data_IF_945906821070
#
_entry.id   IF_945906821070
#
_cell.length_a   1.000
_cell.length_b   1.000
_cell.length_c   1.000
_cell.angle_alpha   90.00
_cell.angle_beta   90.00
_cell.angle_gamma   90.00
#
_symmetry.space_group_name_H-M   'P 1'
#
loop_
_entity.id
_entity.type
_entity.pdbx_description
1 polymer ?
#
# COMPACT_ATOMS: atom_id res chain seq x y z
N UNK A 1 -5.88 28.62 37.93
CA UNK A 1 -6.34 27.21 38.19
C UNK A 1 -6.69 26.26 37.00
N UNK A 2 -5.95 26.29 35.97
CA UNK A 2 -4.59 25.08 35.89
C UNK A 2 -5.60 24.10 34.20
N UNK A 3 -5.38 24.18 33.60
CA UNK A 3 -4.23 24.40 32.44
C UNK A 3 -4.52 24.92 31.75
N UNK A 4 -3.62 26.12 31.02
CA UNK A 4 -3.82 26.83 30.11
C UNK A 4 -2.47 26.91 29.69
N UNK A 5 -2.39 25.60 28.92
CA UNK A 5 -0.81 24.97 28.63
C UNK A 5 -0.71 24.36 27.40
N UNK A 6 -0.24 24.58 26.19
CA UNK A 6 0.32 24.57 24.65
C UNK A 6 -0.06 22.93 24.77
N UNK A 7 -1.42 23.00 23.65
CA UNK A 7 -1.53 21.75 22.47
C UNK A 7 -2.28 22.11 21.48
N UNK A 8 -1.25 22.54 20.24
CA UNK A 8 -2.02 23.12 19.35
C UNK A 8 -3.00 22.34 18.55
N UNK A 9 -4.74 23.07 18.63
CA UNK A 9 -5.99 21.92 18.68
C UNK A 9 -5.97 21.63 16.75
N UNK A 10 -5.75 21.08 16.31
CA UNK A 10 -5.25 21.15 14.81
C UNK A 10 -5.72 20.02 13.89
N UNK A 11 -6.52 18.74 14.44
CA UNK A 11 -7.61 18.28 13.09
C UNK A 11 -8.97 18.77 13.38
N UNK A 12 -9.23 18.54 14.24
CA UNK A 12 -11.00 19.03 14.82
C UNK A 12 -11.43 20.19 14.24
N UNK A 13 -10.34 21.24 14.70
CA UNK A 13 -10.81 22.48 14.17
C UNK A 13 -10.78 22.53 12.82
N UNK A 14 -9.80 22.09 11.89
CA UNK A 14 -9.52 22.21 10.32
C UNK A 14 -11.43 21.69 9.86
N UNK A 15 -11.94 20.58 10.27
CA UNK A 15 -13.26 20.10 9.91
C UNK A 15 -14.27 20.97 10.18
N UNK A 16 -14.10 21.85 11.37
CA UNK A 16 -14.99 23.12 11.68
C UNK A 16 -14.82 24.23 11.01
N UNK A 17 -13.65 24.60 10.17
CA UNK A 17 -12.94 25.85 9.85
C UNK A 17 -13.48 25.53 8.56
N UNK A 18 -13.04 24.63 7.75
CA UNK A 18 -13.47 24.86 6.31
C UNK A 18 -14.74 23.86 6.01
N UNK A 19 -15.25 23.51 6.75
CA UNK A 19 -15.84 22.43 6.02
C UNK A 19 -17.84 22.56 6.30
N UNK A 20 -17.97 22.82 7.45
CA UNK A 20 -19.90 23.69 8.19
C UNK A 20 -19.46 24.68 9.37
N UNK A 21 -20.54 25.47 9.49
CA UNK A 21 -20.69 26.20 10.70
C UNK A 21 -21.26 25.20 11.96
N UNK A 22 -20.94 25.05 13.09
CA UNK A 22 -21.45 24.50 14.08
C UNK A 22 -22.98 23.52 14.79
N UNK A 23 -23.82 24.45 13.72
CA UNK A 23 -25.81 24.43 13.35
C UNK A 23 -25.93 23.15 12.07
N UNK A 24 -24.68 22.94 11.19
CA UNK A 24 -25.14 22.00 9.42
C UNK A 24 -24.29 20.80 10.30
N UNK A 25 -25.10 20.12 9.36
CA UNK A 25 -25.36 18.55 9.43
C UNK A 25 -24.04 18.02 8.26
N UNK A 26 -23.13 17.37 9.74
CA UNK A 26 -21.60 16.62 9.18
C UNK A 26 -21.86 15.87 8.01
N UNK A 27 -22.95 15.95 7.54
CA UNK A 27 -23.20 14.24 6.22
C UNK A 27 -23.08 15.51 5.24
N UNK A 28 -23.43 16.94 5.02
CA UNK A 28 -23.26 17.40 4.15
C UNK A 28 -21.85 17.79 3.73
N UNK A 29 -20.94 17.79 4.68
CA UNK A 29 -19.54 18.43 5.01
C UNK A 29 -18.82 17.63 3.53
N UNK A 30 -17.74 18.01 2.79
CA UNK A 30 -17.05 17.91 1.70
C UNK A 30 -16.11 16.50 2.69
N UNK A 31 -15.60 15.47 2.00
CA UNK A 31 -15.10 14.69 2.61
C UNK A 31 -15.76 13.98 3.62
N UNK A 32 -16.61 13.87 3.94
CA UNK A 32 -17.73 12.94 4.67
C UNK A 32 -18.66 12.27 4.00
N UNK A 33 -18.79 11.20 4.12
CA UNK A 33 -20.19 10.21 3.73
C UNK A 33 -20.79 9.55 5.18
N UNK A 34 -22.32 9.67 5.44
CA UNK A 34 -22.71 9.10 6.23
C UNK A 34 -23.70 8.24 5.54
N UNK A 35 -23.95 7.13 6.39
CA UNK A 35 -25.15 5.94 6.22
C UNK A 35 -26.05 6.50 6.26
N UNK A 36 -27.15 6.58 4.94
CA UNK A 36 -28.53 7.27 4.87
C UNK A 36 -29.55 6.51 5.71
N UNK A 37 -29.24 5.56 6.52
CA UNK A 37 -30.10 4.72 7.16
C UNK A 37 -30.19 5.47 8.81
N UNK A 38 -28.81 5.11 9.21
CA UNK A 38 -27.96 5.40 10.35
C UNK A 38 -27.80 6.90 10.75
N UNK A 39 -27.49 7.44 9.90
CA UNK A 39 -26.79 8.85 9.81
C UNK A 39 -25.64 9.06 10.54
N UNK A 40 -24.71 7.56 10.50
CA UNK A 40 -23.23 7.56 11.36
C UNK A 40 -22.05 8.01 10.47
N UNK A 41 -21.39 8.40 9.95
CA UNK A 41 -20.11 8.59 9.54
C UNK A 41 -19.83 7.33 9.02
N UNK A 42 -19.51 6.84 8.32
CA UNK A 42 -18.93 5.96 7.07
C UNK A 42 -17.37 6.22 6.66
N UNK A 43 -17.49 7.09 5.84
CA UNK A 43 -16.11 7.36 5.24
C UNK A 43 -15.72 9.44 5.39
N UNK A 44 -14.46 8.87 5.95
CA UNK A 44 -13.54 10.03 5.61
C UNK A 44 -12.70 10.50 5.33
N UNK A 45 -12.50 11.37 3.76
CA UNK A 45 -11.49 11.99 3.13
C UNK A 45 -11.18 13.16 3.76
N UNK A 46 -10.03 13.52 4.59
CA UNK A 46 -9.26 14.30 5.01
C UNK A 46 -7.82 14.31 4.58
N UNK A 47 -7.32 14.20 3.19
CA UNK A 47 -6.44 14.14 2.26
C UNK A 47 -6.19 15.97 2.27
N UNK A 48 -4.71 15.81 1.49
CA UNK A 48 -4.48 17.51 1.42
C UNK A 48 -4.81 18.37 2.38
N UNK A 49 -4.92 18.25 3.74
CA UNK A 49 -5.47 18.88 4.86
C UNK A 49 -4.21 20.18 5.31
N UNK A 50 -3.38 19.90 4.86
CA UNK A 50 -1.86 20.83 5.58
C UNK A 50 -1.34 21.56 4.17
N UNK A 51 -1.57 23.06 4.47
CA UNK A 51 -0.99 24.19 3.66
C UNK A 51 0.52 24.10 3.34
N UNK A 52 1.01 24.05 2.33
CA UNK A 52 2.90 24.03 2.33
C UNK A 52 3.42 25.30 2.75
N UNK A 53 2.48 25.56 3.31
CA UNK A 53 3.37 27.19 4.00
C UNK A 53 3.74 27.15 5.83
N UNK A 54 3.54 25.97 5.54
CA UNK A 54 4.21 25.32 7.11
C UNK A 54 5.27 24.23 7.24
N UNK A 55 5.71 24.46 6.21
CA UNK A 55 7.10 23.51 6.33
C UNK A 55 8.19 23.59 7.23
N UNK A 56 8.23 23.82 8.42
CA UNK A 56 9.15 23.94 9.36
C UNK A 56 9.67 22.65 10.22
N UNK A 57 10.54 22.18 8.57
CA UNK A 57 11.33 20.74 9.10
C UNK A 57 11.29 19.54 9.69
N UNK A 58 10.23 19.21 10.04
CA UNK A 58 10.10 18.27 11.53
C UNK A 58 8.24 18.00 10.49
N UNK A 59 8.51 16.48 10.83
CA UNK A 59 7.59 15.77 10.52
C UNK A 59 6.44 15.65 11.30
N UNK A 60 4.83 15.46 11.17
CA UNK A 60 3.61 16.15 11.96
C UNK A 60 3.32 14.96 12.13
N UNK A 61 3.14 14.67 13.83
CA UNK A 61 2.50 13.41 14.97
C UNK A 61 1.11 13.68 14.76
N UNK A 62 0.50 12.58 13.91
CA UNK A 62 -1.42 12.75 13.97
C UNK A 62 -2.09 12.07 15.43
N UNK A 63 -3.41 12.25 15.93
CA UNK A 63 -3.35 11.76 16.96
C UNK A 63 -4.55 11.24 16.43
N UNK A 64 -4.55 9.66 16.33
CA UNK A 64 -5.58 8.55 16.00
C UNK A 64 -6.95 8.95 16.89
N UNK A 65 -6.86 9.48 17.84
CA UNK A 65 -7.69 9.57 18.74
C UNK A 65 -8.98 10.17 18.50
N UNK A 66 -9.02 11.04 17.47
CA UNK A 66 -9.63 11.85 16.90
C UNK A 66 -10.84 11.08 16.16
N UNK A 67 -10.40 9.89 16.07
CA UNK A 67 -11.08 8.93 14.99
C UNK A 67 -12.31 7.99 15.88
N UNK A 68 -12.43 8.10 17.46
CA UNK A 68 -13.02 7.30 17.73
C UNK A 68 -14.27 7.23 18.08
N UNK A 69 -14.65 8.65 18.00
CA UNK A 69 -16.48 8.73 17.80
C UNK A 69 -16.94 8.09 16.54
N UNK A 70 -16.30 7.66 15.60
CA UNK A 70 -17.04 7.30 14.47
C UNK A 70 -16.54 5.51 14.05
N UNK A 71 -17.54 5.07 15.07
CA UNK A 71 -17.90 3.56 15.14
C UNK A 71 -17.95 2.86 13.96
N UNK A 72 -18.57 3.63 12.87
CA UNK A 72 -18.93 2.72 11.67
C UNK A 72 -18.02 3.04 10.66
N UNK A 73 -17.20 3.87 10.66
CA UNK A 73 -16.13 4.07 9.95
C UNK A 73 -15.17 2.91 9.23
N UNK A 74 -15.28 2.85 7.66
CA UNK A 74 -14.84 2.37 6.71
C UNK A 74 -14.23 2.59 6.10
N UNK A 75 -13.66 3.64 5.84
CA UNK A 75 -12.83 4.55 4.54
C UNK A 75 -12.32 5.39 5.49
N UNK A 76 -11.09 5.93 5.35
CA UNK A 76 -10.29 6.89 5.91
C UNK A 76 -9.13 6.92 5.19
N UNK A 77 -9.09 8.10 4.50
CA UNK A 77 -8.19 8.45 3.47
C UNK A 77 -7.57 9.89 4.66
N UNK A 78 -6.16 9.65 4.70
CA UNK A 78 -5.10 10.78 5.63
C UNK A 78 -4.23 10.82 4.39
N UNK A 79 -4.10 10.37 3.20
CA UNK A 79 -3.42 10.75 2.18
C UNK A 79 -2.57 12.38 2.19
N UNK A 80 -1.42 12.40 1.31
CA UNK A 80 -0.80 14.05 1.33
C UNK A 80 -0.90 14.64 2.64
N UNK A 81 -0.60 14.39 3.47
CA UNK A 81 -0.91 15.07 5.32
C UNK A 81 0.85 15.27 5.61
N UNK A 82 1.35 15.38 5.07
CA UNK A 82 3.10 15.30 5.27
C UNK A 82 3.39 14.40 7.32
N UNK A 83 2.61 13.29 7.28
CA UNK A 83 2.22 12.96 8.52
C UNK A 83 3.54 11.89 8.89
N UNK A 84 4.47 12.01 9.64
CA UNK A 84 5.60 11.41 9.91
C UNK A 84 5.06 10.30 10.87
N UNK A 85 4.16 10.29 11.84
CA UNK A 85 3.97 8.90 12.66
C UNK A 85 2.45 9.16 13.61
N UNK A 86 2.35 8.67 14.81
CA UNK A 86 1.12 8.54 15.32
C UNK A 86 1.61 9.41 16.88
N UNK A 87 0.99 10.37 17.73
CA UNK A 87 1.16 10.60 18.86
C UNK A 87 1.05 9.11 19.63
N UNK A 88 2.38 9.21 20.88
CA UNK A 88 1.99 8.17 21.73
C UNK A 88 1.42 7.92 22.47
N UNK A 89 0.57 7.01 23.09
CA UNK A 89 -0.29 7.27 23.97
C UNK A 89 -2.16 7.45 23.44
N UNK A 90 -2.01 8.44 22.57
CA UNK A 90 -3.00 9.05 21.54
C UNK A 90 -3.59 8.12 20.34
N UNK A 91 -2.33 7.57 20.09
CA UNK A 91 -2.48 6.84 18.57
C UNK A 91 -3.03 5.65 19.00
N UNK A 92 -1.57 3.99 18.33
CA UNK A 92 -2.29 3.04 18.20
C UNK A 92 -3.26 2.05 18.85
N UNK A 93 -3.27 2.28 20.36
CA UNK A 93 -4.14 1.63 21.16
C UNK A 93 -5.72 1.83 21.04
N UNK A 94 -5.62 3.18 20.50
CA UNK A 94 -6.94 3.66 19.89
C UNK A 94 -7.72 3.14 18.23
N UNK A 95 -6.99 2.95 17.42
CA UNK A 95 -7.04 2.19 16.15
C UNK A 95 -8.00 0.51 16.20
N UNK A 96 -8.02 0.15 17.47
CA UNK A 96 -8.78 -1.21 18.25
C UNK A 96 -10.20 -0.90 17.85
N UNK A 97 -10.58 0.26 18.12
CA UNK A 97 -11.85 0.73 18.01
C UNK A 97 -12.66 1.12 17.05
N UNK A 98 -11.80 1.30 15.81
CA UNK A 98 -12.04 1.17 14.17
C UNK A 98 -12.40 -0.19 13.57
N UNK A 99 -12.97 -1.06 14.53
CA UNK A 99 -13.22 -2.35 14.15
C UNK A 99 -13.93 -2.63 12.75
N UNK A 100 -14.83 -1.49 12.11
CA UNK A 100 -15.00 -1.67 10.80
C UNK A 100 -14.22 -1.39 9.59
N UNK A 101 -13.52 0.01 10.00
CA UNK A 101 -12.22 0.21 9.00
C UNK A 101 -11.55 -0.96 8.08
N UNK A 102 -11.60 -0.81 6.61
CA UNK A 102 -11.92 -2.08 5.52
C UNK A 102 -10.66 -1.23 4.87
N UNK A 103 -10.91 -0.09 4.41
CA UNK A 103 -10.13 0.80 3.31
C UNK A 103 -9.28 2.04 4.34
N UNK A 104 -7.91 2.09 4.00
CA UNK A 104 -7.11 3.06 5.03
C UNK A 104 -5.71 3.59 4.29
N UNK A 105 -5.84 4.43 3.38
CA UNK A 105 -5.19 5.79 2.71
C UNK A 105 -3.94 6.38 3.47
N UNK A 106 -2.61 5.69 3.31
CA UNK A 106 -1.94 6.73 4.07
C UNK A 106 -0.68 7.05 3.02
N UNK A 107 -1.18 7.34 1.97
CA UNK A 107 0.30 7.58 0.60
C UNK A 107 0.32 8.71 0.99
N UNK A 108 1.27 9.34 0.77
CA UNK A 108 2.30 10.71 0.36
C UNK A 108 2.40 11.26 1.94
N UNK A 109 3.32 10.44 2.29
CA UNK A 109 2.65 11.17 3.56
C UNK A 109 4.34 10.87 4.10
N UNK A 110 5.07 10.99 5.25
CA UNK A 110 6.12 10.79 5.88
C UNK A 110 6.97 9.79 6.59
N UNK A 111 5.53 8.50 6.58
CA UNK A 111 5.45 7.40 7.36
C UNK A 111 6.42 6.79 7.32
N UNK A 112 7.53 5.61 8.18
CA UNK A 112 8.04 4.89 8.73
C UNK A 112 7.87 3.83 9.35
N UNK A 113 8.96 2.46 9.35
CA UNK A 113 8.58 0.77 10.00
C UNK A 113 7.81 1.24 11.14
N UNK A 114 7.94 2.18 11.25
CA UNK A 114 7.04 2.53 13.09
C UNK A 114 5.86 2.51 13.36
N UNK A 115 5.16 2.56 12.14
CA UNK A 115 3.72 2.52 12.45
C UNK A 115 2.87 0.88 12.06
N UNK A 116 3.66 0.05 11.35
CA UNK A 116 3.69 -1.20 10.77
C UNK A 116 2.84 -1.72 12.30
N UNK A 117 3.28 -2.06 13.59
CA UNK A 117 2.91 -2.58 14.27
C UNK A 117 1.10 -1.71 14.91
N UNK A 118 0.94 -0.54 14.61
CA UNK A 118 -0.18 0.21 14.89
C UNK A 118 -1.30 -0.83 14.14
N UNK A 119 -0.98 -0.78 12.67
CA UNK A 119 -1.65 -0.77 11.44
C UNK A 119 -2.66 -2.52 11.93
N UNK A 120 -1.50 -3.43 12.37
CA UNK A 120 -1.63 -4.62 12.57
C UNK A 120 -3.29 -4.79 13.55
N UNK A 121 -3.45 -3.64 14.44
CA UNK A 121 -4.22 -3.43 15.36
C UNK A 121 -5.87 -3.45 14.46
N UNK A 122 -6.20 -3.28 13.73
CA UNK A 122 -7.29 -2.87 12.80
C UNK A 122 -7.15 -4.47 12.13
N UNK A 123 -8.01 -5.56 12.53
CA UNK A 123 -8.10 -6.82 11.71
C UNK A 123 -9.16 -6.94 10.65
N UNK A 124 -9.89 -5.72 10.23
CA UNK A 124 -10.79 -5.41 10.00
C UNK A 124 -10.07 -5.20 8.35
N UNK A 125 -9.32 -4.82 8.15
CA UNK A 125 -8.45 -4.15 7.02
C UNK A 125 -8.96 -4.96 5.84
N UNK A 126 -8.93 -4.43 4.63
CA UNK A 126 -8.93 -4.90 3.35
C UNK A 126 -8.00 -4.34 2.32
N UNK A 127 -7.99 -2.97 2.29
CA UNK A 127 -7.41 -2.20 1.35
C UNK A 127 -6.50 -0.96 2.62
N UNK A 128 -4.79 -1.08 2.25
CA UNK A 128 -4.23 -0.40 2.92
C UNK A 128 -3.01 0.17 1.77
N UNK A 129 -3.17 1.32 1.47
CA UNK A 129 -2.10 1.96 1.13
C UNK A 129 -1.18 2.82 1.56
N UNK A 130 0.09 2.85 1.33
CA UNK A 130 1.15 2.56 2.14
C UNK A 130 2.66 3.88 1.04
N UNK A 131 1.74 3.69 -0.61
CA UNK A 131 2.63 4.14 -1.41
C UNK A 131 3.30 5.72 -1.02
N UNK A 132 4.30 6.19 -1.45
CA UNK A 132 4.89 7.30 -1.61
C UNK A 132 5.16 7.50 0.09
N UNK A 133 6.05 7.06 0.69
CA UNK A 133 6.70 7.48 2.11
C UNK A 133 7.96 6.89 2.17
N UNK A 134 8.41 6.94 3.40
CA UNK A 134 9.81 7.18 4.16
C UNK A 134 9.86 5.57 4.51
N UNK A 135 9.17 4.23 4.39
CA UNK A 135 9.19 2.99 4.58
C UNK A 135 10.93 2.80 4.16
N UNK A 136 11.52 1.43 4.86
CA UNK A 136 12.23 0.75 4.16
C UNK A 136 12.47 -0.50 4.32
N UNK A 137 13.13 -1.46 3.47
CA UNK A 137 13.35 -2.70 3.98
C UNK A 137 14.66 -2.48 4.65
N UNK A 138 15.43 -1.72 5.09
CA UNK A 138 16.98 -1.94 6.12
C UNK A 138 16.66 -2.46 7.00
N UNK A 139 17.71 -3.61 7.33
CA UNK A 139 17.86 -4.47 8.94
C UNK A 139 17.87 -3.29 9.85
N UNK A 140 17.63 -3.40 10.71
CA UNK A 140 16.28 -4.74 11.70
C UNK A 140 15.36 -4.76 11.10
N UNK A 141 14.42 -5.76 10.17
CA UNK A 141 13.41 -5.53 9.65
C UNK A 141 11.60 -5.57 10.77
N UNK A 142 11.75 -4.58 11.55
CA UNK A 142 11.02 -4.33 12.81
C UNK A 142 9.41 -3.97 12.56
N UNK A 143 8.21 -4.90 12.30
CA UNK A 143 6.99 -4.21 12.11
C UNK A 143 6.24 -4.83 11.05
N UNK A 144 7.08 -5.49 10.17
CA UNK A 144 6.04 -5.95 8.39
C UNK A 144 5.73 -7.75 9.15
N UNK A 145 6.32 -7.85 10.03
CA UNK A 145 5.53 -9.24 10.39
C UNK A 145 4.08 -9.11 10.52
N UNK A 146 4.02 -7.61 11.56
CA UNK A 146 3.14 -7.49 12.20
C UNK A 146 1.40 -7.47 11.54
N UNK A 147 2.25 -6.76 10.30
CA UNK A 147 1.15 -7.10 8.77
C UNK A 147 0.32 -8.28 8.50
N UNK A 148 0.92 -9.89 8.78
CA UNK A 148 0.43 -11.19 8.98
C UNK A 148 -0.56 -11.07 9.40
N UNK A 149 -0.72 -10.35 10.88
CA UNK A 149 -2.52 -10.22 11.77
C UNK A 149 -3.33 -10.17 10.78
N UNK A 150 -3.45 -9.02 9.96
CA UNK A 150 -4.52 -8.44 8.88
C UNK A 150 -5.00 -9.83 8.01
N UNK A 151 -5.34 -10.55 8.36
CA UNK A 151 -5.79 -12.03 8.03
C UNK A 151 -7.32 -11.75 6.64
N UNK A 152 -7.85 -10.62 6.35
CA UNK A 152 -8.34 -9.89 5.73
C UNK A 152 -7.68 -8.89 4.96
N UNK A 153 -6.53 -8.83 4.73
CA UNK A 153 -5.76 -7.59 3.40
C UNK A 153 -5.55 -8.17 2.55
N UNK A 154 -6.12 -7.69 1.89
CA UNK A 154 -6.17 -7.78 0.00
C UNK A 154 -5.57 -7.16 -0.98
N UNK A 155 -5.87 -5.69 -0.68
CA UNK A 155 -4.80 -5.23 -1.61
C UNK A 155 -3.65 -4.52 -0.55
N UNK A 156 -2.11 -4.35 -1.16
CA UNK A 156 -1.64 -3.98 -0.22
C UNK A 156 -0.54 -3.09 -1.32
N UNK A 157 -0.89 -1.54 -1.08
CA UNK A 157 0.26 -0.65 -2.22
C UNK A 157 1.52 -0.05 -0.93
N UNK A 158 2.50 -0.32 -1.77
CA UNK A 158 3.78 -0.12 -0.64
C UNK A 158 5.14 0.56 -1.91
N UNK A 159 4.27 1.01 -3.11
CA UNK A 159 4.82 1.90 -3.92
C UNK A 159 5.87 2.87 -3.31
N UNK A 160 6.52 3.43 -4.74
CA UNK A 160 7.41 4.83 -4.27
C UNK A 160 8.17 4.37 -3.00
N UNK A 161 8.70 3.34 -2.30
CA UNK A 161 9.23 3.44 -0.99
C UNK A 161 10.74 2.99 -1.34
N UNK A 162 11.45 2.89 -0.18
CA UNK A 162 12.99 2.45 -0.24
C UNK A 162 12.90 0.61 0.23
N UNK A 163 11.93 -0.09 -0.59
CA UNK A 163 11.87 -1.80 -0.44
C UNK A 163 13.23 -2.02 -0.92
N UNK A 164 13.99 -3.33 -0.53
CA UNK A 164 14.79 -4.01 -1.74
C UNK A 164 14.02 -5.74 -1.60
N UNK A 165 14.48 -6.22 -1.90
CA UNK A 165 13.73 -8.16 -2.02
C UNK A 165 13.03 -8.31 -0.87
N UNK A 166 14.14 -8.50 0.17
CA UNK A 166 13.92 -8.76 1.44
C UNK A 166 12.43 -8.49 1.88
N UNK A 167 11.92 -8.01 1.03
CA UNK A 167 10.18 -7.54 2.16
C UNK A 167 9.54 -8.44 1.19
N UNK A 168 9.31 -9.41 0.26
CA UNK A 168 9.08 -10.73 0.05
C UNK A 168 8.91 -11.62 1.08
N UNK A 169 10.24 -11.80 1.52
CA UNK A 169 9.86 -12.67 2.85
C UNK A 169 9.29 -12.26 4.10
N UNK A 170 9.49 -10.79 4.03
CA UNK A 170 8.42 -10.08 5.39
C UNK A 170 7.21 -9.64 5.31
N UNK A 171 6.84 -10.20 3.92
CA UNK A 171 4.85 -9.90 3.87
C UNK A 171 4.33 -11.36 3.67
N UNK A 172 5.22 -12.21 3.71
CA UNK A 172 4.95 -13.91 3.82
C UNK A 172 4.50 -14.70 4.64
N UNK A 173 3.81 -13.21 5.74
CA UNK A 173 2.44 -14.27 6.39
C UNK A 173 1.25 -13.90 6.23
N UNK A 174 0.79 -12.61 4.56
CA UNK A 174 -0.28 -12.07 4.53
C UNK A 174 -0.91 -13.04 3.45
N UNK A 175 -1.06 -14.38 3.34
CA UNK A 175 -1.85 -15.09 2.69
C UNK A 175 -3.01 -14.66 1.95
N UNK A 176 -3.42 -13.50 2.76
CA UNK A 176 -5.09 -13.29 2.20
C UNK A 176 -4.78 -12.19 0.72
N UNK A 177 -3.29 -11.61 0.43
CA UNK A 177 -3.19 -10.75 -0.52
C UNK A 177 -3.81 -11.22 -2.22
N UNK A 178 -4.26 -10.64 -2.48
CA UNK A 178 -4.74 -10.20 -4.02
C UNK A 178 -3.96 -9.55 -5.14
N UNK A 179 -4.03 -8.34 -4.44
CA UNK A 179 -3.16 -7.29 -5.22
C UNK A 179 -1.75 -6.91 -4.47
N UNK A 180 -0.62 -6.79 -5.01
CA UNK A 180 0.68 -6.29 -4.00
C UNK A 180 1.17 -5.57 -4.98
N UNK A 181 1.26 -4.41 -5.28
CA UNK A 181 2.13 -3.25 -5.66
C UNK A 181 3.33 -2.87 -4.84
N UNK A 182 4.24 -3.06 -5.75
CA UNK A 182 5.88 -2.71 -4.80
C UNK A 182 6.47 -1.97 -6.17
N UNK A 183 5.98 -1.27 -6.62
CA UNK A 183 6.33 -0.02 -8.08
C UNK A 183 7.66 0.93 -7.64
N UNK A 184 8.11 1.09 -8.46
CA UNK A 184 9.34 2.14 -7.86
C UNK A 184 9.87 2.06 -6.47
N UNK A 185 10.50 1.02 -6.13
CA UNK A 185 10.83 0.72 -4.67
C UNK A 185 12.75 -0.04 -5.79
N UNK A 186 13.29 0.08 -4.50
CA UNK A 186 14.76 -0.42 -4.44
C UNK A 186 14.71 -2.33 -5.08
N UNK A 187 13.98 -3.11 -5.02
CA UNK A 187 13.94 -3.96 -5.56
C UNK A 187 15.20 -4.69 -6.78
N UNK A 188 15.73 -5.78 -6.83
CA UNK A 188 17.05 -5.65 -7.98
C UNK A 188 17.52 -6.81 -7.93
N UNK A 189 18.52 -6.89 -9.23
CA UNK A 189 19.08 -8.54 -9.71
C UNK A 189 17.92 -9.29 -9.65
N UNK A 190 18.70 -10.40 -9.28
CA UNK A 190 17.55 -11.60 -9.65
C UNK A 190 16.87 -12.24 -8.81
N UNK A 191 15.57 -12.33 -8.91
CA UNK A 191 14.52 -12.49 -7.60
C UNK A 191 13.44 -14.11 -8.02
N UNK A 192 14.19 -14.72 -6.21
CA UNK A 192 14.00 -15.93 -6.33
C UNK A 192 12.43 -16.39 -6.34
N UNK A 193 11.66 -17.01 -7.48
CA UNK A 193 10.62 -17.37 -7.33
C UNK A 193 9.83 -17.97 -6.29
N UNK A 194 10.59 -18.26 -5.75
CA UNK A 194 10.08 -18.95 -4.38
C UNK A 194 9.94 -18.42 -3.00
N UNK A 195 10.43 -16.95 -2.98
CA UNK A 195 9.61 -16.14 -2.24
C UNK A 195 8.39 -15.19 -2.68
N UNK A 196 7.78 -15.75 -3.43
CA UNK A 196 6.45 -15.80 -4.10
C UNK A 196 5.51 -16.75 -3.47
N UNK A 197 6.12 -17.72 -2.49
CA UNK A 197 5.36 -18.86 -2.30
C UNK A 197 4.03 -18.86 -1.32
N UNK A 198 4.28 -17.81 -0.45
CA UNK A 198 3.04 -17.52 0.55
C UNK A 198 2.07 -16.47 -0.01
N UNK A 199 2.41 -15.48 -1.59
CA UNK A 199 0.92 -15.13 -2.27
C UNK A 199 0.32 -15.94 -3.08
N UNK A 200 0.26 -16.96 -2.64
CA UNK A 200 -1.05 -18.02 -3.06
C UNK A 200 -2.41 -17.51 -3.95
N UNK A 201 -2.69 -16.84 -3.25
CA UNK A 201 -4.03 -16.04 -3.65
C UNK A 201 -3.91 -14.70 -4.67
N UNK A 202 -2.39 -14.42 -5.54
CA UNK A 202 -2.28 -13.13 -5.83
C UNK A 202 -2.56 -12.84 -7.17
N UNK A 203 -3.26 -11.88 -7.46
CA UNK A 203 -4.11 -12.24 -9.11
C UNK A 203 -3.29 -11.05 -9.84
N UNK A 204 -3.08 -9.84 -9.20
CA UNK A 204 -2.00 -8.58 -9.81
C UNK A 204 -0.66 -8.28 -8.59
N UNK A 205 0.36 -8.42 -9.61
CA UNK A 205 1.45 -7.87 -9.32
C UNK A 205 2.14 -6.38 -9.68
N UNK A 206 2.44 -5.49 -9.27
CA UNK A 206 2.91 -4.17 -9.76
C UNK A 206 4.14 -4.29 -9.54
N UNK A 207 5.37 -4.80 -10.29
CA UNK A 207 6.85 -4.48 -10.08
C UNK A 207 7.55 -3.02 -10.72
N UNK A 208 6.83 -2.97 -11.39
CA UNK A 208 7.22 -1.86 -12.01
C UNK A 208 8.36 -0.38 -11.51
N UNK A 209 9.49 0.02 -12.23
CA UNK A 209 10.32 0.84 -11.87
C UNK A 209 10.96 0.74 -11.06
N UNK A 210 11.91 -0.55 -11.02
CA UNK A 210 12.56 -1.70 -10.00
C UNK A 210 13.77 -1.99 -10.93
N UNK A 211 14.88 -2.13 -10.18
CA UNK A 211 16.04 -2.53 -10.80
C UNK A 211 16.04 -4.10 -11.32
N UNK A 212 15.40 -5.32 -11.00
CA UNK A 212 14.67 -6.57 -11.58
C UNK A 212 15.53 -6.70 -12.85
N UNK A 213 16.33 -7.74 -12.63
CA UNK A 213 16.83 -8.21 -13.93
C UNK A 213 16.48 -9.92 -14.49
N UNK A 214 16.38 -10.17 -13.27
CA UNK A 214 15.63 -12.17 -13.92
C UNK A 214 15.11 -12.52 -12.97
N UNK A 215 14.11 -13.50 -13.21
CA UNK A 215 13.42 -14.28 -12.40
C UNK A 215 14.15 -15.41 -12.08
N UNK A 216 15.28 -15.76 -10.77
CA UNK A 216 15.70 -17.23 -10.95
C UNK A 216 14.31 -18.54 -10.44
N UNK A 217 14.64 -19.80 -11.50
CA UNK A 217 14.04 -20.51 -11.61
C UNK A 217 13.93 -21.78 -10.01
N UNK A 218 12.89 -22.24 -9.56
CA UNK A 218 12.91 -23.85 -8.79
C UNK A 218 12.87 -24.70 -9.94
N UNK A 219 12.69 -26.21 -9.50
CA UNK A 219 12.27 -27.10 -10.29
C UNK A 219 10.90 -26.96 -9.89
N UNK A 220 9.58 -26.35 -8.91
CA UNK A 220 8.24 -26.08 -8.61
C UNK A 220 7.78 -25.21 -9.67
N UNK A 221 7.21 -25.70 -10.65
CA UNK A 221 6.31 -25.00 -11.60
C UNK A 221 5.28 -24.63 -10.57
N UNK A 222 4.36 -23.78 -11.23
CA UNK A 222 2.70 -22.82 -10.57
C UNK A 222 2.66 -22.33 -8.85
N UNK A 223 3.55 -21.19 -8.26
CA UNK A 223 3.94 -21.17 -7.34
C UNK A 223 2.90 -19.95 -7.71
N UNK A 224 2.70 -18.97 -8.34
CA UNK A 224 1.70 -18.14 -8.51
C UNK A 224 0.39 -17.84 -9.17
N UNK A 225 0.18 -19.46 -9.10
CA UNK A 225 -1.34 -20.46 -9.78
C UNK A 225 -2.34 -19.19 -9.97
N UNK A 226 -2.70 -18.10 -9.64
CA UNK A 226 -4.21 -17.33 -9.66
C UNK A 226 -3.49 -15.93 -10.22
N UNK A 227 -2.42 -15.42 -10.48
CA UNK A 227 -1.07 -14.26 -10.81
C UNK A 227 -2.16 -13.95 -12.56
N UNK A 228 -2.81 -13.11 -12.68
CA UNK A 228 -3.54 -12.56 -14.24
C UNK A 228 -2.89 -11.95 -14.23
N UNK A 229 -2.20 -10.44 -13.45
CA UNK A 229 -1.63 -9.53 -13.90
C UNK A 229 -0.14 -9.32 -13.37
N UNK A 230 0.64 -9.11 -14.33
CA UNK A 230 2.24 -9.01 -13.55
C UNK A 230 2.71 -7.39 -14.74
N UNK A 231 2.85 -6.83 -13.93
CA UNK A 231 3.98 -5.34 -14.55
C UNK A 231 4.87 -5.35 -13.97
N UNK A 232 5.76 -5.50 -15.05
CA UNK A 232 7.69 -5.19 -15.02
C UNK A 232 8.20 -4.32 -16.16
N UNK A 233 6.85 -3.40 -16.79
CA UNK A 233 7.85 -1.82 -16.98
C UNK A 233 8.71 -1.40 -16.49
N UNK A 234 9.69 -0.94 -17.11
CA UNK A 234 10.78 -0.11 -16.79
C UNK A 234 11.66 -0.74 -15.93
N UNK A 235 11.85 -2.40 -15.82
CA UNK A 235 13.07 -2.64 -15.13
C UNK A 235 14.09 -3.22 -15.95
N UNK A 236 14.82 -3.93 -15.49
CA UNK A 236 16.22 -4.26 -16.17
C UNK A 236 16.55 -5.60 -16.58
N UNK A 237 14.74 -6.30 -17.17
CA UNK A 237 14.56 -7.74 -17.24
C UNK A 237 15.01 -7.87 -19.23
N UNK A 238 15.98 -8.71 -19.42
CA UNK A 238 16.03 -9.24 -20.42
C UNK A 238 15.35 -10.21 -21.42
N UNK A 239 15.39 -10.48 -22.23
CA UNK A 239 14.38 -11.70 -23.08
C UNK A 239 14.48 -13.12 -22.65
N UNK A 240 15.51 -13.08 -21.39
CA UNK A 240 15.29 -14.59 -20.82
C UNK A 240 14.06 -14.53 -19.67
N UNK A 241 13.47 -13.30 -19.58
CA UNK A 241 11.89 -13.57 -19.00
C UNK A 241 11.18 -14.81 -19.17
N UNK A 242 10.99 -14.53 -20.41
CA UNK A 242 10.40 -15.88 -21.30
C UNK A 242 10.22 -17.14 -20.62
N UNK A 243 11.94 -17.26 -20.31
CA UNK A 243 12.11 -19.17 -19.48
C UNK A 243 11.09 -19.29 -18.32
N UNK A 244 10.88 -17.74 -17.45
CA UNK A 244 10.40 -17.77 -16.14
C UNK A 244 8.65 -17.60 -15.93
N UNK A 245 7.77 -17.03 -17.31
CA UNK A 245 6.93 -16.76 -17.10
C UNK A 245 6.38 -18.13 -16.97
N UNK A 246 6.71 -19.38 -17.48
CA UNK A 246 6.27 -20.53 -16.72
C UNK A 246 6.06 -20.69 -15.43
N UNK A 247 6.42 -20.18 -14.44
CA UNK A 247 6.04 -19.93 -13.04
C UNK A 247 4.50 -19.19 -12.69
N UNK A 248 3.66 -18.63 -13.97
CA UNK A 248 2.73 -18.01 -13.95
C UNK A 248 1.66 -18.54 -15.02
N UNK A 249 0.97 -19.65 -14.51
CA UNK A 249 0.41 -20.12 -15.73
C UNK A 249 -1.00 -19.46 -16.17
N UNK A 250 -1.68 -19.26 -14.62
CA UNK A 250 -2.48 -18.40 -15.33
C UNK A 250 -2.63 -16.81 -15.91
N UNK A 251 -0.95 -16.23 -16.10
CA UNK A 251 -1.20 -14.96 -16.97
C UNK A 251 -2.11 -14.64 -18.09
N UNK A 252 -2.65 -13.02 -17.95
CA UNK A 252 -3.64 -12.70 -18.80
C UNK A 252 -3.28 -11.46 -19.31
N UNK A 253 -2.39 -10.60 -18.51
CA UNK A 253 -2.24 -9.67 -18.91
C UNK A 253 -0.32 -9.09 -18.16
N UNK A 254 0.86 -8.72 -19.34
CA UNK A 254 2.18 -8.72 -18.79
C UNK A 254 2.44 -7.24 -19.80
N UNK A 255 3.12 -6.35 -18.83
CA UNK A 255 3.34 -5.61 -19.04
C UNK A 255 5.28 -5.20 -18.92
N UNK A 256 5.54 -5.04 -20.01
CA UNK A 256 6.98 -5.10 -20.37
C UNK A 256 7.68 -3.59 -20.98
N UNK A 257 6.91 -2.81 -21.08
CA UNK A 257 7.22 -1.60 -21.49
C UNK A 257 8.58 -0.49 -21.12
N UNK A 258 9.64 0.07 -22.04
CA UNK A 258 10.58 0.92 -21.33
C UNK A 258 11.85 -0.56 -20.33
N UNK A 259 11.85 -1.90 -21.18
CA UNK A 259 12.84 -2.71 -20.60
C UNK A 259 13.67 -2.45 -21.90
N UNK A 260 15.03 -2.90 -21.44
CA UNK A 260 16.11 -3.55 -22.16
C UNK A 260 15.93 -5.21 -23.22
N UNK A 261 14.93 -5.08 -23.66
CA UNK A 261 14.82 -6.56 -24.56
C UNK A 261 15.43 -6.71 -25.43
N UNK A 262 16.83 -7.23 -25.06
CA UNK A 262 17.30 -7.64 -26.35
C UNK A 262 17.51 -8.68 -26.75
N UNK A 263 17.75 -9.22 -27.74
CA UNK A 263 18.06 -11.03 -28.00
C UNK A 263 16.54 -11.73 -28.95
N UNK A 264 17.09 -12.91 -29.20
CA UNK A 264 15.91 -13.69 -29.97
C UNK A 264 14.89 -14.21 -28.67
N UNK A 265 13.54 -13.61 -29.34
CA UNK A 265 11.69 -14.09 -28.70
C UNK A 265 11.83 -15.58 -30.25
N UNK A 266 12.73 -16.45 -29.69
CA UNK A 266 12.44 -17.48 -30.43
C UNK A 266 11.55 -18.49 -29.95
N UNK A 267 11.23 -18.43 -28.15
CA UNK A 267 9.99 -19.16 -28.32
C UNK A 267 8.52 -19.05 -28.00
N UNK A 268 7.79 -18.77 -29.32
CA UNK A 268 6.56 -18.47 -29.64
C UNK A 268 5.55 -19.54 -28.36
N UNK A 269 6.20 -20.62 -27.97
CA UNK A 269 6.20 -21.99 -27.31
C UNK A 269 5.71 -21.27 -25.82
N UNK A 270 6.38 -19.86 -25.07
CA UNK A 270 6.92 -20.31 -23.50
C UNK A 270 5.86 -18.83 -23.00
N UNK A 271 5.21 -17.83 -23.80
CA UNK A 271 4.33 -16.66 -23.57
C UNK A 271 2.59 -17.67 -23.51
N UNK A 272 1.96 -18.14 -22.03
CA UNK A 272 0.65 -17.95 -22.34
C UNK A 272 0.03 -17.76 -23.39
N UNK A 273 -0.99 -18.57 -24.16
CA UNK A 273 -1.25 -18.07 -25.33
C UNK A 273 -2.37 -16.91 -25.16
N UNK A 274 -2.75 -16.40 -24.01
CA UNK A 274 -3.52 -15.34 -23.58
C UNK A 274 -2.55 -13.67 -23.33
N UNK A 275 -1.59 -13.98 -22.65
CA UNK A 275 -0.69 -12.92 -22.05
C UNK A 275 -0.44 -11.85 -23.49
N UNK A 276 -0.97 -11.91 -24.47
CA UNK A 276 -0.04 -11.21 -25.44
C UNK A 276 -0.75 -10.16 -25.72
N UNK A 277 -0.92 -9.10 -24.90
CA UNK A 277 -1.32 -7.52 -25.04
C UNK A 277 0.37 -7.24 -24.36
N UNK A 278 1.28 -7.20 -25.73
CA UNK A 278 2.53 -6.58 -25.45
C UNK A 278 2.39 -5.42 -26.20
N UNK A 279 1.45 -4.52 -25.03
CA UNK A 279 2.35 -2.68 -25.50
C UNK A 279 3.43 -2.61 -25.73
N UNK A 280 4.22 -3.07 -27.06
CA UNK A 280 5.13 -2.17 -27.71
C UNK A 280 5.09 -1.02 -28.10
N UNK A 281 4.53 0.13 -27.35
CA UNK A 281 4.72 0.98 -27.81
C UNK A 281 6.27 1.54 -27.56
N UNK A 282 6.98 1.22 -28.96
CA UNK A 282 8.19 1.61 -28.91
C UNK A 282 8.26 2.74 -29.52
N UNK A 283 9.19 3.47 -29.23
CA UNK A 283 10.31 4.14 -30.99
C UNK A 283 10.67 3.01 -31.23
#
# INVERSE_FOLDING_TARGET
MELLGRFWWWPVVLVLVHFGNKESDCCEWEGVKCNITTGRVIQLTLNWMVSRSEESGGGRYFNASYFLPFKDLQYLDLSSNLISGWIPNEGFDKFSALSKLEVLHLDYNNFNNSVLSSLSRIPSLKELYLGSNNFNGSIPFQGFESLSLLSKLEVLHMDANDFNNSILSSLSGIASLKELDLSNNNLNGSIHIQEFKAFSNLEDLYLNGNEINDFSKTKDSNILSKLQLLDLSQTKISARILESLVAFPSLKTLYLAYNNLEGPFTNKASIPSRAAQLDSSLP
#
